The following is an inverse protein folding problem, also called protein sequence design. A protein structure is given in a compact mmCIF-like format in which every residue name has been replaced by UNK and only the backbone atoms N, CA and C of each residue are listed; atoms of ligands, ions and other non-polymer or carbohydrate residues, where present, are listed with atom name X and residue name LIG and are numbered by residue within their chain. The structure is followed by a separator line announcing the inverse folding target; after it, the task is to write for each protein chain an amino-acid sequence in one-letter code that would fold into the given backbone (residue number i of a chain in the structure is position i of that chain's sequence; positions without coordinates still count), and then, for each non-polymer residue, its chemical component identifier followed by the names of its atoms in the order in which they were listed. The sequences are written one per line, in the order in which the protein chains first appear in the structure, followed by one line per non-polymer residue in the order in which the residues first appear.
data_IF_402813625632
#
_entry.id   IF_402813625632
#
_cell.length_a   1.000
_cell.length_b   1.000
_cell.length_c   1.000
_cell.angle_alpha   90.00
_cell.angle_beta   90.00
_cell.angle_gamma   90.00
#
_symmetry.space_group_name_H-M   'P 1'
#
loop_
_entity.id
_entity.type
_entity.pdbx_description
1 polymer ?
#
# COMPACT_ATOMS: atom_id res chain seq x y z
N UNK A 1 9.80 -13.65 -12.60
CA UNK A 1 8.73 -13.04 -11.16
C UNK A 1 7.70 -14.59 -11.44
N UNK A 2 7.44 -14.59 -10.40
CA UNK A 2 6.36 -15.58 -9.94
C UNK A 2 4.51 -15.14 -9.76
N UNK A 3 3.63 -15.96 -10.24
CA UNK A 3 2.25 -15.63 -10.33
C UNK A 3 1.54 -15.75 -8.91
N UNK A 4 0.96 -14.43 -8.58
CA UNK A 4 0.10 -14.34 -7.23
C UNK A 4 -1.56 -14.78 -7.95
N UNK A 5 -2.13 -15.91 -6.99
CA UNK A 5 -3.35 -16.26 -7.29
C UNK A 5 -4.32 -15.82 -6.35
N UNK A 6 -5.37 -15.13 -6.13
CA UNK A 6 -5.86 -14.48 -4.93
C UNK A 6 -7.66 -15.64 -5.14
N UNK A 7 -7.66 -15.55 -4.70
CA UNK A 7 -9.55 -16.09 -4.74
C UNK A 7 -9.91 -15.57 -3.70
N UNK A 8 -11.15 -14.54 -3.58
CA UNK A 8 -11.87 -13.40 -2.55
C UNK A 8 -13.08 -13.22 -3.21
N UNK A 9 -13.86 -12.74 -1.64
CA UNK A 9 -15.09 -12.72 -1.55
C UNK A 9 -15.46 -11.61 -0.55
N UNK A 10 -14.39 -10.66 -0.38
CA UNK A 10 -14.63 -9.61 0.33
C UNK A 10 -14.96 -7.84 0.14
N UNK A 11 -15.46 -7.51 1.06
CA UNK A 11 -15.74 -5.86 0.93
C UNK A 11 -14.89 -5.13 1.34
N UNK A 12 -13.70 -4.85 0.95
CA UNK A 12 -12.76 -3.31 1.15
C UNK A 12 -13.32 -1.74 1.87
N UNK A 13 -12.96 -1.89 3.29
CA UNK A 13 -13.06 -0.47 3.59
C UNK A 13 -11.97 0.07 4.14
N UNK A 14 -11.19 1.15 3.89
CA UNK A 14 -10.19 1.66 4.84
C UNK A 14 -9.22 2.39 4.17
N UNK A 15 -8.14 2.89 4.69
CA UNK A 15 -6.70 3.74 4.05
C UNK A 15 -5.86 2.81 3.96
N UNK A 16 -5.32 2.66 2.67
CA UNK A 16 -3.97 1.83 2.39
C UNK A 16 -2.87 3.21 2.34
N UNK A 17 -2.02 2.98 2.96
CA UNK A 17 -0.52 4.06 2.55
C UNK A 17 0.70 3.14 2.16
N UNK A 18 1.17 3.61 1.43
CA UNK A 18 2.21 3.25 0.47
C UNK A 18 3.98 3.01 1.83
N UNK A 19 5.07 2.60 1.47
CA UNK A 19 6.08 3.12 1.83
C UNK A 19 6.68 4.61 1.52
N UNK A 20 6.88 5.60 2.88
CA UNK A 20 7.35 6.99 2.64
C UNK A 20 8.68 6.57 1.59
N UNK A 21 8.77 7.69 0.38
CA UNK A 21 10.00 7.59 -0.28
C UNK A 21 11.10 8.21 0.48
N UNK A 22 12.32 8.15 0.04
CA UNK A 22 13.78 8.47 0.39
C UNK A 22 13.55 10.10 0.30
N UNK A 23 13.73 11.15 1.54
CA UNK A 23 13.36 12.25 0.97
C UNK A 23 11.74 13.09 1.07
N UNK A 24 10.98 11.91 1.29
CA UNK A 24 9.48 12.68 1.36
C UNK A 24 9.55 12.92 3.45
N UNK A 25 8.22 14.10 3.06
CA UNK A 25 8.62 15.05 4.73
C UNK A 25 10.01 15.27 5.21
N UNK A 26 11.22 15.65 4.46
CA UNK A 26 12.07 16.17 5.50
C UNK A 26 11.88 17.63 6.34
N UNK A 27 11.04 18.36 5.24
CA UNK A 27 10.63 19.54 6.38
C UNK A 27 9.54 19.56 7.45
N UNK A 28 9.20 18.20 7.75
CA UNK A 28 7.99 17.89 9.02
C UNK A 28 6.36 18.73 8.22
N UNK A 29 5.52 17.37 8.27
CA UNK A 29 4.40 18.12 7.78
C UNK A 29 3.36 17.91 9.19
#
# INVERSE_FOLDING_TARGET
MRKLIVSTFLTLDGVMQAPGGPGEDDSGG
#
